data_IF_745920931974
#
_entry.id   IF_745920931974
#
_cell.length_a   1.000
_cell.length_b   1.000
_cell.length_c   1.000
_cell.angle_alpha   90.00
_cell.angle_beta   90.00
_cell.angle_gamma   90.00
#
_symmetry.space_group_name_H-M   'P 1'
#
loop_
_entity.id
_entity.type
_entity.pdbx_description
1 polymer ?
#
# COMPACT_ATOMS: atom_id res chain seq x y z
N UNK A 1 -15.82 -21.69 -36.03
CA UNK A 1 -15.19 -21.44 -34.73
C UNK A 1 -16.03 -19.64 -34.32
N UNK A 2 -16.30 -19.35 -33.31
CA UNK A 2 -16.78 -18.30 -33.12
C UNK A 2 -15.39 -17.09 -32.81
N UNK A 3 -14.51 -16.67 -34.00
CA UNK A 3 -13.84 -15.63 -33.60
C UNK A 3 -14.59 -14.59 -32.87
N UNK A 4 -13.57 -14.53 -31.24
CA UNK A 4 -14.01 -13.64 -30.49
C UNK A 4 -12.98 -12.48 -30.67
N UNK A 5 -13.13 -11.30 -31.65
CA UNK A 5 -12.32 -10.32 -31.43
C UNK A 5 -12.32 -9.77 -30.32
N UNK A 6 -11.01 -9.47 -29.45
CA UNK A 6 -10.89 -8.97 -28.47
C UNK A 6 -11.32 -7.58 -28.66
N UNK A 7 -11.55 -6.59 -27.85
CA UNK A 7 -12.40 -5.24 -27.61
C UNK A 7 -11.38 -4.13 -27.18
N UNK A 8 -10.65 -3.94 -28.64
CA UNK A 8 -9.73 -3.04 -27.33
C UNK A 8 -10.26 -1.61 -27.73
N UNK A 9 -10.40 -1.18 -26.48
CA UNK A 9 -11.02 -0.02 -26.12
C UNK A 9 -9.82 1.42 -26.63
N UNK A 10 -10.94 2.46 -27.18
CA UNK A 10 -10.03 3.61 -27.74
C UNK A 10 -9.45 4.94 -26.84
N UNK A 11 -9.04 5.76 -26.98
CA UNK A 11 -9.23 7.23 -26.49
C UNK A 11 -9.07 7.05 -24.82
N UNK A 12 -10.37 7.80 -24.02
CA UNK A 12 -10.35 7.83 -22.85
C UNK A 12 -10.02 6.17 -22.29
N UNK A 13 -10.71 5.34 -22.87
CA UNK A 13 -11.33 3.97 -21.92
C UNK A 13 -10.42 2.92 -22.54
N UNK A 14 -8.96 3.72 -23.27
CA UNK A 14 -7.70 2.51 -23.73
C UNK A 14 -6.44 3.54 -22.48
N UNK A 15 -6.87 4.41 -22.63
CA UNK A 15 -5.57 4.98 -20.92
C UNK A 15 -6.35 4.41 -20.14
N UNK A 16 -7.42 4.54 -19.66
CA UNK A 16 -8.11 4.07 -18.47
C UNK A 16 -8.05 2.37 -17.96
N UNK A 17 -7.74 1.67 -18.85
CA UNK A 17 -7.26 0.31 -19.28
C UNK A 17 -5.96 0.05 -18.90
N UNK A 18 -5.39 1.23 -19.31
CA UNK A 18 -3.33 0.59 -19.45
C UNK A 18 -3.31 1.39 -17.64
N UNK A 19 -3.68 2.44 -17.08
CA UNK A 19 -3.72 2.43 -15.76
C UNK A 19 -3.84 1.79 -14.66
N UNK A 20 -5.28 1.06 -15.23
CA UNK A 20 -5.52 0.31 -14.12
C UNK A 20 -5.07 -1.17 -14.16
N UNK A 21 -4.42 -1.37 -15.42
CA UNK A 21 -3.65 -2.43 -15.16
C UNK A 21 -1.77 -2.07 -14.34
N UNK A 22 -1.49 -1.09 -14.56
CA UNK A 22 -0.75 -0.18 -14.10
C UNK A 22 -0.74 -0.20 -12.44
N UNK A 23 -1.92 -0.07 -12.01
CA UNK A 23 -2.75 -0.27 -10.63
C UNK A 23 -2.52 -1.61 -10.00
N UNK A 24 -3.12 -2.82 -10.68
CA UNK A 24 -3.08 -4.14 -10.45
C UNK A 24 -1.67 -4.34 -10.53
N UNK A 25 -0.78 -4.07 -10.78
CA UNK A 25 0.59 -4.36 -11.23
C UNK A 25 0.97 -4.08 -9.47
N UNK A 26 1.45 -2.42 -9.24
CA UNK A 26 1.92 -1.88 -8.68
C UNK A 26 1.71 -2.47 -7.08
N UNK A 27 0.16 -3.26 -6.95
CA UNK A 27 -0.91 -3.61 -5.82
C UNK A 27 -0.44 -4.52 -5.33
N UNK A 28 -0.13 -5.56 -6.46
CA UNK A 28 0.56 -6.98 -6.53
C UNK A 28 1.93 -6.88 -6.42
N UNK A 29 2.69 -6.03 -6.32
CA UNK A 29 4.42 -5.42 -5.67
C UNK A 29 3.96 -4.79 -4.48
N UNK A 30 3.16 -4.42 -4.07
CA UNK A 30 3.26 -3.73 -2.29
C UNK A 30 3.03 -4.91 -1.70
N UNK A 31 2.08 -5.60 -1.69
CA UNK A 31 1.44 -6.61 -1.88
C UNK A 31 3.02 -7.57 -1.20
N UNK A 32 3.71 -8.04 -2.02
CA UNK A 32 4.94 -8.88 -2.09
C UNK A 32 5.68 -8.43 -0.98
N UNK A 33 6.40 -6.55 -1.18
CA UNK A 33 6.66 -6.47 -0.42
C UNK A 33 6.72 -6.05 1.53
N UNK A 34 4.93 -5.87 1.57
CA UNK A 34 4.42 -6.06 2.89
C UNK A 34 4.48 -7.54 3.37
N UNK A 35 4.41 -8.35 2.65
CA UNK A 35 4.48 -10.31 2.74
C UNK A 35 6.31 -10.47 3.51
N UNK A 36 7.20 -9.48 2.82
CA UNK A 36 8.60 -9.67 2.93
C UNK A 36 9.12 -8.86 4.13
N UNK A 37 8.27 -7.58 4.31
CA UNK A 37 8.57 -7.07 5.70
C UNK A 37 7.89 -7.88 7.06
N UNK A 38 6.82 -8.23 6.85
CA UNK A 38 5.82 -9.05 7.86
C UNK A 38 6.97 -10.79 8.05
N UNK A 39 7.72 -11.15 7.09
CA UNK A 39 8.86 -12.17 7.34
C UNK A 39 10.00 -11.83 7.82
N UNK A 40 10.21 -10.30 7.62
CA UNK A 40 11.34 -9.94 8.25
C UNK A 40 11.02 -9.41 9.80
N UNK A 41 10.25 -8.90 9.85
CA UNK A 41 9.47 -9.17 11.64
C UNK A 41 9.51 -10.21 12.27
N UNK A 42 8.81 -11.17 11.70
CA UNK A 42 8.36 -12.48 12.17
C UNK A 42 10.59 -13.01 12.27
N UNK A 43 11.55 -13.25 11.77
CA UNK A 43 12.61 -13.67 11.81
C UNK A 43 13.05 -12.60 13.51
N UNK A 44 13.46 -11.05 13.11
CA UNK A 44 14.12 -10.20 13.60
C UNK A 44 13.56 -9.29 14.86
N UNK A 45 12.13 -9.05 14.72
CA UNK A 45 11.36 -8.58 15.58
C UNK A 45 9.88 -8.85 15.73
N UNK A 46 9.50 -10.40 15.91
CA UNK A 46 8.32 -10.77 16.12
C UNK A 46 7.00 -9.89 17.38
N UNK A 47 7.23 -9.28 17.74
CA UNK A 47 6.40 -8.79 18.86
C UNK A 47 6.50 -7.37 18.53
N UNK A 48 6.30 -6.74 17.48
CA UNK A 48 6.79 -5.73 16.37
C UNK A 48 5.03 -5.38 16.47
N UNK A 49 4.49 -6.29 16.02
CA UNK A 49 3.05 -6.27 15.28
C UNK A 49 2.14 -5.86 16.38
N UNK A 50 2.71 -6.07 18.11
CA UNK A 50 1.84 -5.91 19.18
C UNK A 50 1.37 -4.79 19.56
N UNK A 51 2.59 -3.65 18.58
CA UNK A 51 2.36 -2.49 19.48
C UNK A 51 2.56 -1.58 18.26
N UNK A 52 1.84 -1.91 16.55
CA UNK A 52 1.81 -1.47 15.35
C UNK A 52 0.98 -2.55 14.93
N UNK A 53 -0.55 -2.45 14.89
CA UNK A 53 -1.38 -3.51 14.44
C UNK A 53 -1.24 -3.21 12.65
N UNK A 54 -1.12 -2.21 12.33
CA UNK A 54 -0.46 -2.03 10.77
C UNK A 54 1.17 -1.56 10.67
N UNK A 55 1.21 -2.92 9.80
CA UNK A 55 2.77 -2.67 9.50
C UNK A 55 2.99 -1.47 8.67
N UNK A 56 2.35 -0.57 8.36
CA UNK A 56 2.39 0.70 7.61
C UNK A 56 2.25 2.33 8.24
N UNK A 57 1.82 1.96 9.67
CA UNK A 57 1.96 3.12 10.36
C UNK A 57 3.20 3.66 10.07
N UNK A 58 2.85 5.53 10.14
CA UNK A 58 4.20 6.43 9.89
C UNK A 58 4.68 6.22 11.19
N UNK A 59 4.71 6.64 12.20
CA UNK A 59 5.13 6.66 13.17
C UNK A 59 6.06 5.55 13.70
N UNK A 60 5.71 4.12 13.12
CA UNK A 60 6.80 2.87 13.06
C UNK A 60 7.54 2.79 11.88
N UNK A 61 7.13 3.62 11.02
CA UNK A 61 8.06 3.19 9.94
C UNK A 61 9.03 4.00 9.74
N UNK A 62 8.94 5.74 10.28
CA UNK A 62 9.70 6.20 11.26
C UNK A 62 10.91 5.91 11.88
N UNK A 63 10.48 5.18 13.19
CA UNK A 63 11.41 4.47 14.09
C UNK A 63 12.34 3.17 13.25
N UNK A 64 11.69 2.53 12.66
CA UNK A 64 12.70 1.62 11.73
C UNK A 64 13.31 1.68 10.70
N UNK A 65 13.07 3.16 10.45
CA UNK A 65 14.34 3.86 9.29
C UNK A 65 15.70 4.26 9.86
N UNK A 66 15.06 4.81 11.52
CA UNK A 66 16.39 5.09 12.46
C UNK A 66 16.93 3.53 13.57
N UNK A 67 15.90 3.19 13.85
CA UNK A 67 15.70 2.27 14.84
C UNK A 67 15.93 0.62 14.64
N UNK A 68 15.84 -0.08 13.65
CA UNK A 68 15.03 -0.99 13.03
C UNK A 68 14.99 -2.55 13.97
N UNK A 69 16.28 -2.66 14.66
CA UNK A 69 16.44 -4.36 15.46
C UNK A 69 16.23 -3.81 16.82
N UNK A 70 15.69 -4.06 18.14
CA UNK A 70 15.82 -4.57 19.23
C UNK A 70 16.22 -4.01 19.93
N UNK A 71 17.34 -4.36 19.73
CA UNK A 71 18.98 -3.81 20.29
C UNK A 71 19.12 -1.87 20.07
N UNK A 72 18.68 -2.00 18.44
CA UNK A 72 18.55 -0.27 18.14
C UNK A 72 17.38 0.74 18.70
N UNK A 73 16.80 -0.19 19.07
CA UNK A 73 15.21 0.64 20.00
C UNK A 73 15.51 0.52 21.42
N UNK A 74 16.38 -0.17 21.91
CA UNK A 74 16.67 0.20 23.23
C UNK A 74 17.82 1.13 23.69
N UNK A 75 18.89 0.73 22.52
CA UNK A 75 19.83 1.84 22.98
C UNK A 75 18.99 3.10 22.39
N UNK A 76 18.16 3.34 21.29
CA UNK A 76 17.52 4.87 21.74
C UNK A 76 16.84 5.37 22.88
N UNK A 77 15.83 4.36 23.48
CA UNK A 77 15.32 5.05 24.84
C UNK A 77 13.83 5.54 24.42
N UNK A 78 13.15 5.49 24.95
CA UNK A 78 11.74 6.12 25.31
C UNK A 78 11.96 7.54 24.74
N UNK A 79 13.04 8.44 24.92
CA UNK A 79 13.25 9.68 24.75
C UNK A 79 13.88 9.84 23.49
N UNK A 80 14.77 9.06 22.80
CA UNK A 80 14.82 9.37 21.33
C UNK A 80 13.80 8.46 20.24
N UNK A 81 13.38 7.74 20.74
CA UNK A 81 12.04 7.26 20.07
C UNK A 81 11.21 9.14 19.65
N UNK A 82 10.74 9.17 21.00
CA UNK A 82 9.73 10.81 21.12
C UNK A 82 10.66 11.33 20.26
N UNK A 83 11.44 11.50 20.09
CA UNK A 83 12.78 12.94 19.45
C UNK A 83 11.94 12.79 17.91
N UNK A 84 12.39 11.41 17.25
CA UNK A 84 11.76 10.87 16.01
C UNK A 84 10.70 11.34 15.28
N UNK A 85 9.82 11.31 16.56
CA UNK A 85 8.48 11.37 16.08
C UNK A 85 8.47 13.25 16.05
N UNK A 86 9.07 13.85 17.21
CA UNK A 86 8.72 15.41 17.13
C UNK A 86 9.37 16.03 15.96
N UNK A 87 10.79 15.46 15.57
CA UNK A 87 11.17 15.95 14.50
C UNK A 87 10.78 16.19 13.28
N UNK A 88 9.96 15.04 12.64
CA UNK A 88 9.09 14.85 11.97
C UNK A 88 7.01 15.19 12.42
N UNK A 89 7.12 16.29 13.29
CA UNK A 89 6.20 16.95 13.91
C UNK A 89 4.67 15.76 13.53
N UNK A 90 5.43 14.62 13.97
CA UNK A 90 4.10 13.16 14.18
C UNK A 90 3.27 13.81 15.35
N UNK A 91 1.91 14.03 15.27
CA UNK A 91 1.03 14.72 16.27
C UNK A 91 -0.06 13.33 16.53
N UNK A 92 -0.31 12.99 17.85
CA UNK A 92 -0.83 12.01 18.16
C UNK A 92 0.13 10.52 18.69
N UNK A 93 0.97 10.85 19.02
CA UNK A 93 2.09 9.58 19.38
C UNK A 93 2.85 10.49 20.53
N UNK A 94 3.34 9.77 21.41
CA UNK A 94 3.88 10.46 22.60
C UNK A 94 4.45 9.18 22.88
N UNK A 95 5.23 9.96 24.71
CA UNK A 95 5.83 8.66 25.49
C UNK A 95 5.07 7.50 26.10
N UNK A 96 4.04 7.24 25.75
CA UNK A 96 2.95 6.59 26.35
C UNK A 96 3.47 4.64 25.03
N UNK A 97 3.22 5.52 23.78
CA UNK A 97 3.61 4.22 22.71
C UNK A 97 5.21 4.38 22.72
N UNK A 98 6.21 5.19 22.73
CA UNK A 98 7.34 4.87 23.23
C UNK A 98 7.84 3.23 24.10
N UNK A 99 6.72 3.87 25.29
CA UNK A 99 7.27 2.85 26.46
C UNK A 99 6.79 1.76 25.85
N UNK A 100 5.61 1.03 25.34
CA UNK A 100 5.10 0.02 24.54
C UNK A 100 6.38 -0.40 23.98
N UNK A 101 7.15 0.11 22.91
CA UNK A 101 7.84 -0.17 22.16
C UNK A 101 9.26 -0.74 22.60
N UNK A 102 9.73 -0.06 23.23
CA UNK A 102 10.41 -0.28 23.90
C UNK A 102 10.26 -1.63 25.00
N UNK A 103 9.59 -1.69 26.05
CA UNK A 103 8.74 -2.86 26.13
C UNK A 103 8.94 -4.26 25.47
N UNK A 104 8.42 -4.17 24.08
CA UNK A 104 8.30 -4.93 23.31
C UNK A 104 9.67 -5.64 22.83
N UNK A 105 10.54 -4.50 22.45
CA UNK A 105 12.16 -4.84 22.59
C UNK A 105 12.86 -5.33 23.45
N UNK A 106 12.59 -4.90 24.76
CA UNK A 106 13.23 -5.48 25.73
C UNK A 106 13.08 -7.12 26.14
N UNK A 107 11.41 -7.39 25.92
CA UNK A 107 11.56 -9.01 25.50
C UNK A 107 11.25 -9.76 24.45
N UNK A 108 12.04 -8.84 23.24
CA UNK A 108 12.02 -9.55 21.87
C UNK A 108 12.75 -10.84 21.84
N UNK A 109 12.24 -11.80 21.11
CA UNK A 109 12.67 -13.31 21.15
C UNK A 109 13.08 -13.35 19.50
N UNK A 110 13.31 -12.32 18.91
CA UNK A 110 14.17 -11.90 17.67
C UNK A 110 15.45 -12.87 17.55
N UNK A 111 15.75 -12.97 16.15
CA UNK A 111 17.04 -13.29 15.73
C UNK A 111 18.34 -12.25 15.98
N UNK A 112 19.14 -12.88 16.31
CA UNK A 112 20.08 -11.88 16.36
C UNK A 112 21.30 -11.72 15.52
N UNK A 113 21.27 -12.63 14.37
CA UNK A 113 22.15 -13.06 13.96
C UNK A 113 21.80 -12.33 12.92
N UNK A 114 23.10 -12.02 12.05
CA UNK A 114 22.75 -11.32 10.76
C UNK A 114 22.71 -9.89 10.63
N UNK A 115 22.72 -9.63 12.19
CA UNK A 115 22.19 -7.87 12.19
C UNK A 115 22.73 -7.03 11.32
N UNK A 116 23.94 -7.13 10.82
CA UNK A 116 24.06 -5.90 10.16
C UNK A 116 23.40 -6.05 8.96
N UNK A 117 23.05 -7.29 8.17
CA UNK A 117 22.80 -7.25 6.42
C UNK A 117 20.69 -6.94 6.55
N UNK A 118 20.59 -7.42 8.07
CA UNK A 118 18.53 -7.29 8.47
C UNK A 118 18.70 -6.34 8.51
N UNK A 119 19.55 -4.91 8.93
CA UNK A 119 19.26 -3.47 9.03
C UNK A 119 19.41 -2.89 7.21
N UNK A 120 20.17 -3.64 6.73
CA UNK A 120 19.99 -2.94 5.37
C UNK A 120 18.95 -3.56 4.18
N UNK A 121 18.22 -4.96 4.46
CA UNK A 121 17.10 -5.52 4.26
C UNK A 121 15.94 -4.96 4.34
N UNK A 122 15.83 -4.36 5.90
CA UNK A 122 14.54 -3.60 6.09
C UNK A 122 14.77 -2.13 5.88
N UNK A 123 15.59 -1.36 5.94
CA UNK A 123 16.02 0.19 5.29
C UNK A 123 15.01 -0.25 3.40
N UNK A 124 15.70 -1.20 2.85
CA UNK A 124 15.76 -1.44 1.26
C UNK A 124 14.11 -1.69 1.34
N UNK A 125 13.52 -2.55 1.94
CA UNK A 125 12.04 -3.22 1.61
C UNK A 125 10.96 -2.04 2.10
N UNK A 126 11.56 -0.92 2.86
CA UNK A 126 11.09 0.25 3.20
C UNK A 126 11.15 1.21 2.10
N UNK A 127 11.88 1.45 1.66
CA UNK A 127 12.31 2.15 0.57
C UNK A 127 11.27 1.84 -0.60
N UNK A 128 11.14 0.71 -0.92
CA UNK A 128 10.51 0.21 -1.85
C UNK A 128 8.92 0.40 -1.80
N UNK A 129 8.85 -0.37 -0.66
CA UNK A 129 7.44 -0.02 -0.01
C UNK A 129 7.07 1.86 -0.55
N UNK A 130 7.64 2.23 -0.15
CA UNK A 130 7.31 4.02 -0.34
C UNK A 130 7.21 4.73 -1.48
N UNK A 131 8.28 3.91 -2.33
CA UNK A 131 8.76 4.15 -3.83
C UNK A 131 7.38 3.45 -4.54
N UNK A 132 6.55 2.80 -4.32
CA UNK A 132 5.66 1.51 -4.93
C UNK A 132 4.43 2.79 -4.57
N UNK A 133 3.98 2.81 -3.15
CA UNK A 133 3.20 3.55 -2.80
C UNK A 133 2.99 4.69 -2.92
N UNK A 134 3.81 5.24 -3.63
CA UNK A 134 3.78 6.55 -4.19
C UNK A 134 3.93 6.45 -5.18
N UNK A 135 4.06 5.64 -6.47
CA UNK A 135 3.38 5.73 -7.59
C UNK A 135 2.38 5.25 -8.12
N UNK A 136 1.91 4.48 -6.73
CA UNK A 136 0.32 3.63 -6.82
C UNK A 136 -0.69 5.35 -6.54
N UNK A 137 0.04 5.62 -5.59
CA UNK A 137 -1.31 7.08 -5.23
C UNK A 137 -0.97 8.18 -6.88
N UNK A 138 0.51 8.43 -7.77
CA UNK A 138 0.42 8.69 -8.81
C UNK A 138 -1.38 8.50 -9.65
N UNK A 139 -0.96 7.04 -10.00
CA UNK A 139 -1.96 6.19 -10.88
C UNK A 139 -3.11 6.75 -11.01
N UNK A 140 -3.54 6.31 -9.07
CA UNK A 140 -4.84 6.68 -8.84
C UNK A 140 -5.30 7.91 -9.01
N UNK A 141 -4.91 9.01 -9.38
CA UNK A 141 -4.97 10.46 -9.07
C UNK A 141 -4.90 10.45 -10.87
N UNK A 142 -4.11 10.07 -11.50
CA UNK A 142 -4.45 9.76 -13.26
C UNK A 142 -5.67 8.71 -13.71
N UNK A 143 -6.21 7.70 -13.25
CA UNK A 143 -6.99 7.11 -12.62
C UNK A 143 -8.82 8.19 -12.40
N UNK A 144 -8.83 8.80 -11.34
CA UNK A 144 -9.32 9.68 -11.14
C UNK A 144 -9.78 10.77 -11.98
N UNK A 145 -8.83 11.44 -12.92
CA UNK A 145 -8.93 12.29 -13.95
C UNK A 145 -9.12 11.66 -15.26
N UNK A 146 -9.46 10.37 -15.71
CA UNK A 146 -9.66 9.64 -16.85
C UNK A 146 -11.14 9.46 -16.43
N UNK A 147 -11.44 8.84 -15.25
CA UNK A 147 -12.98 8.87 -14.53
C UNK A 147 -13.76 9.93 -14.69
N UNK A 148 -13.59 11.26 -15.03
CA UNK A 148 -14.40 12.24 -14.97
C UNK A 148 -14.04 12.72 -16.25
N UNK A 149 -13.39 12.05 -17.60
CA UNK A 149 -13.97 12.42 -18.75
C UNK A 149 -14.55 11.20 -19.20
N UNK A 150 -15.44 10.22 -18.73
CA UNK A 150 -16.52 9.45 -19.05
C UNK A 150 -17.47 9.63 -19.22
N UNK A 151 -18.13 9.50 -19.99
CA UNK A 151 -19.64 9.82 -19.69
C UNK A 151 -20.20 9.01 -18.83
N UNK A 152 -21.70 9.21 -17.77
CA UNK A 152 -22.11 8.34 -16.87
C UNK A 152 -21.27 7.59 -15.92
N UNK A 153 -19.26 7.67 -16.17
CA UNK A 153 -18.84 7.16 -15.00
C UNK A 153 -19.33 8.30 -13.51
N UNK A 154 -19.81 9.13 -13.58
CA UNK A 154 -19.90 9.73 -12.21
C UNK A 154 -21.31 9.43 -11.30
N UNK A 155 -22.48 8.69 -12.33
CA UNK A 155 -23.61 7.91 -11.55
C UNK A 155 -23.13 6.59 -11.32
N UNK A 156 -21.99 6.22 -12.09
CA UNK A 156 -21.67 4.89 -11.13
C UNK A 156 -21.44 5.09 -9.95
N UNK A 157 -20.73 6.29 -9.97
CA UNK A 157 -20.11 6.44 -8.26
C UNK A 157 -21.56 6.92 -6.91
N UNK A 158 -22.23 7.57 -8.08
CA UNK A 158 -23.44 7.35 -6.94
C UNK A 158 -24.00 6.46 -6.37
N UNK A 159 -23.81 5.15 -6.95
CA UNK A 159 -24.17 3.81 -6.26
C UNK A 159 -23.62 3.81 -5.04
N UNK A 160 -24.72 3.77 -3.55
CA UNK A 160 -23.82 3.53 -2.43
C UNK A 160 -23.23 2.00 -2.54
N UNK A 161 -22.10 2.43 -1.93
CA UNK A 161 -20.85 1.57 -1.53
C UNK A 161 -20.02 1.07 -3.08
N UNK A 162 -20.09 2.04 -4.39
CA UNK A 162 -19.22 1.75 -4.95
C UNK A 162 -18.08 3.06 -5.23
N UNK A 163 -17.25 2.40 -5.07
CA UNK A 163 -15.44 3.37 -4.70
C UNK A 163 -15.37 3.83 -6.19
N UNK A 164 -14.71 4.62 -6.51
CA UNK A 164 -13.49 4.45 -7.91
C UNK A 164 -12.66 3.55 -8.45
N UNK A 165 -12.31 2.67 -7.16
CA UNK A 165 -11.56 1.67 -7.48
C UNK A 165 -12.27 1.02 -8.09
N UNK A 166 -13.68 0.71 -8.20
CA UNK A 166 -13.97 -0.41 -8.86
C UNK A 166 -15.30 0.21 -9.85
N UNK A 167 -15.13 1.08 -9.78
CA UNK A 167 -15.49 2.10 -10.95
C UNK A 167 -14.74 1.68 -11.79
N UNK A 168 -13.63 2.17 -11.88
CA UNK A 168 -12.23 2.43 -12.10
C UNK A 168 -12.01 0.65 -13.03
N UNK A 169 -12.18 -0.55 -12.46
CA UNK A 169 -11.99 -1.78 -12.83
C UNK A 169 -12.65 -1.62 -13.58
N UNK A 170 -14.37 -2.07 -13.57
CA UNK A 170 -15.19 -2.27 -14.52
C UNK A 170 -15.05 -1.01 -15.52
N UNK A 171 -14.97 0.08 -15.83
CA UNK A 171 -14.85 0.67 -16.95
C UNK A 171 -13.64 0.35 -17.57
N UNK A 172 -12.42 -0.47 -16.72
CA UNK A 172 -11.29 -0.56 -17.80
C UNK A 172 -11.15 -1.92 -18.55
N UNK A 173 -12.39 -2.68 -17.98
CA UNK A 173 -12.50 -3.98 -18.64
C UNK A 173 -14.06 -3.96 -19.65
N UNK A 174 -14.36 -2.96 -19.24
CA UNK A 174 -16.01 -3.38 -20.28
C UNK A 174 -15.79 -2.24 -21.23
N UNK A 175 -14.98 -1.25 -21.17
CA UNK A 175 -14.87 -0.08 -22.07
C UNK A 175 -16.31 0.58 -21.72
N UNK A 176 -16.55 1.55 -23.21
CA UNK A 176 -18.31 1.94 -23.26
C UNK A 176 -18.57 1.20 -23.15
N UNK A 177 -19.75 1.69 -22.22
CA UNK A 177 -20.70 1.12 -21.71
C UNK A 177 -21.86 1.05 -22.86
N UNK A 178 -21.93 2.02 -23.53
CA UNK A 178 -22.73 2.35 -24.63
C UNK A 178 -22.79 1.14 -25.64
N UNK A 179 -21.96 0.62 -25.93
CA UNK A 179 -21.89 -0.22 -26.61
C UNK A 179 -22.73 -1.25 -26.41
N UNK A 180 -23.41 -1.62 -25.42
CA UNK A 180 -24.48 -2.68 -25.27
C UNK A 180 -25.63 -2.49 -25.17
N UNK A 181 -26.86 -3.08 -25.87
CA UNK A 181 -27.55 -2.73 -25.92
C UNK A 181 -29.01 -3.29 -24.68
N UNK A 182 -27.94 -4.00 -24.07
CA UNK A 182 -28.77 -4.70 -22.67
C UNK A 182 -27.93 -5.60 -21.88
N UNK A 183 -28.32 -5.47 -20.57
CA UNK A 183 -27.11 -5.76 -19.45
C UNK A 183 -26.98 -7.37 -19.36
N UNK A 184 -27.71 -8.36 -20.01
CA UNK A 184 -27.08 -9.45 -20.75
C UNK A 184 -26.24 -10.00 -21.31
N UNK A 185 -25.62 -8.36 -22.12
CA UNK A 185 -24.48 -8.81 -22.74
C UNK A 185 -23.34 -8.35 -22.35
N UNK A 186 -23.57 -7.46 -21.09
CA UNK A 186 -22.63 -7.46 -20.19
C UNK A 186 -22.15 -8.84 -19.27
N UNK A 187 -23.16 -9.40 -19.21
CA UNK A 187 -23.25 -10.52 -18.26
C UNK A 187 -22.23 -11.69 -18.59
N UNK A 188 -22.04 -11.60 -20.32
CA UNK A 188 -21.71 -12.69 -21.04
C UNK A 188 -20.11 -12.53 -21.15
N UNK A 189 -19.33 -10.82 -20.60
CA UNK A 189 -18.03 -11.19 -20.32
C UNK A 189 -17.40 -11.70 -19.44
#
# INVERSE_FOLDING_TARGET
>A
GRYMIPYLPDGVYADLRTASNIRFQLQAELTRIQNRISRWFNIYFPEYKTVYGKPDAKSGMLILKAAPLPEDILTLGIDGVNQIWRDEKLRAVGKARAKTLIEAAEHSVGSKEGAVSARMEIRMLLEDYESRNTRLQEVMVLIEELIRKIPMAEKLLEIKGVGIRTVSGFLAEVGDISRFNNPKELQKL
#
